data_IF_141807048988
#
_entry.id   IF_141807048988
#
_cell.length_a   1.000
_cell.length_b   1.000
_cell.length_c   1.000
_cell.angle_alpha   90.00
_cell.angle_beta   90.00
_cell.angle_gamma   90.00
#
_symmetry.space_group_name_H-M   'P 1'
#
loop_
_entity.id
_entity.type
_entity.pdbx_description
1 polymer ?
#
# COMPACT_ATOMS: atom_id res chain seq x y z
N UNK A 1 9.89 17.00 7.98
CA UNK A 1 9.77 15.79 7.97
C UNK A 1 10.31 15.62 6.77
N UNK A 2 11.13 14.90 6.98
CA UNK A 2 11.90 14.39 5.78
C UNK A 2 11.47 12.85 5.26
N UNK A 3 10.90 12.69 3.87
CA UNK A 3 10.32 11.60 3.21
C UNK A 3 11.35 10.50 2.78
N UNK A 4 11.55 9.44 3.68
CA UNK A 4 12.61 8.49 3.00
C UNK A 4 11.84 7.26 1.96
N UNK A 5 11.99 7.60 0.71
CA UNK A 5 11.59 6.48 0.06
C UNK A 5 12.22 5.33 0.20
N UNK A 6 10.90 4.32 0.56
CA UNK A 6 11.00 2.87 0.73
C UNK A 6 10.66 2.08 -0.48
N UNK A 7 11.17 1.15 -0.94
CA UNK A 7 10.95 0.41 -2.14
C UNK A 7 10.37 -1.11 -1.39
N UNK A 8 8.89 -1.51 -1.94
CA UNK A 8 8.72 -3.01 -1.73
C UNK A 8 9.61 -3.89 -1.89
N UNK A 9 10.05 -4.53 -0.82
CA UNK A 9 11.11 -5.81 -0.47
C UNK A 9 10.20 -7.07 -2.30
N UNK A 10 11.64 -7.07 -2.97
CA UNK A 10 11.03 -8.12 -3.58
C UNK A 10 11.05 -9.54 -2.60
N UNK A 11 10.47 -10.33 -3.53
CA UNK A 11 9.98 -11.82 -3.33
C UNK A 11 11.59 -12.69 -3.38
N UNK A 12 12.23 -12.44 -2.23
CA UNK A 12 13.20 -14.07 -2.72
C UNK A 12 12.64 -15.15 -2.65
N UNK A 13 13.41 -16.47 -3.22
CA UNK A 13 12.99 -17.36 -2.75
C UNK A 13 12.33 -18.31 -1.87
N UNK A 14 12.46 -17.70 -0.93
CA UNK A 14 12.31 -17.97 0.77
C UNK A 14 10.81 -17.21 1.06
N UNK A 15 9.94 -17.36 1.55
CA UNK A 15 8.43 -16.92 2.10
C UNK A 15 9.00 -16.12 2.77
N UNK A 16 8.44 -14.50 2.54
CA UNK A 16 8.68 -13.38 3.31
C UNK A 16 8.03 -13.89 4.93
N UNK A 17 8.83 -13.46 6.07
CA UNK A 17 8.17 -13.34 7.31
C UNK A 17 7.22 -12.16 7.27
N UNK A 18 6.00 -12.64 8.40
CA UNK A 18 5.07 -11.75 8.28
C UNK A 18 5.35 -10.26 8.75
N UNK A 19 6.56 -10.16 9.29
CA UNK A 19 6.48 -8.55 9.55
C UNK A 19 7.53 -7.58 8.39
N UNK A 20 7.94 -8.62 7.23
CA UNK A 20 8.41 -7.49 6.28
C UNK A 20 7.28 -8.26 5.35
N UNK A 21 6.13 -8.61 5.18
CA UNK A 21 5.29 -9.07 4.49
C UNK A 21 4.50 -7.38 4.86
N UNK A 22 4.24 -7.59 6.29
CA UNK A 22 3.31 -6.09 6.81
C UNK A 22 3.83 -4.84 6.17
N UNK A 23 4.95 -4.89 6.26
CA UNK A 23 5.91 -3.63 6.28
C UNK A 23 5.77 -3.31 4.45
N UNK A 24 5.73 -4.29 3.78
CA UNK A 24 5.40 -4.18 1.96
C UNK A 24 4.07 -4.20 1.76
N UNK A 25 3.13 -4.42 2.39
CA UNK A 25 1.53 -3.91 2.22
C UNK A 25 1.40 -2.73 2.95
N UNK A 26 2.30 -2.07 3.23
CA UNK A 26 1.33 -0.83 4.29
C UNK A 26 2.45 0.07 2.91
N UNK A 27 3.20 0.30 2.28
CA UNK A 27 4.16 0.38 1.49
C UNK A 27 3.06 0.68 0.26
N UNK A 28 2.66 -0.49 -0.44
CA UNK A 28 1.63 -0.78 -1.02
C UNK A 28 0.38 0.04 -0.99
N UNK A 29 -0.16 -0.10 -0.23
CA UNK A 29 -1.19 0.76 0.38
C UNK A 29 -1.05 2.42 0.06
N UNK A 30 0.11 3.26 0.65
CA UNK A 30 0.52 4.14 0.31
C UNK A 30 0.79 4.83 -1.13
N UNK A 31 1.42 3.78 -1.81
CA UNK A 31 1.10 3.33 -3.65
C UNK A 31 0.44 3.27 -4.44
N UNK A 32 -0.83 3.37 -3.84
CA UNK A 32 -2.29 3.34 -4.23
C UNK A 32 -2.62 4.53 -4.54
N UNK A 33 -2.68 5.02 -3.27
CA UNK A 33 -3.32 6.76 -3.34
C UNK A 33 -2.37 7.55 -3.80
N UNK A 34 -0.85 7.35 -3.59
CA UNK A 34 -0.02 7.98 -5.25
C UNK A 34 -0.32 7.62 -6.57
N UNK A 35 -0.71 6.66 -6.75
CA UNK A 35 -1.32 6.25 -8.13
C UNK A 35 -2.64 7.02 -8.79
N UNK A 36 -3.58 7.06 -7.67
CA UNK A 36 -4.86 7.09 -7.99
C UNK A 36 -4.51 8.88 -8.58
N UNK A 37 -3.94 9.85 -7.55
CA UNK A 37 -3.76 11.09 -7.54
C UNK A 37 -2.41 11.15 -9.22
N UNK A 38 -1.43 10.16 -9.27
CA UNK A 38 -1.21 10.40 -10.44
C UNK A 38 -1.95 9.98 -11.67
N UNK A 39 -3.13 9.09 -11.64
CA UNK A 39 -3.57 8.81 -12.74
C UNK A 39 -4.25 10.07 -12.86
N UNK A 40 -5.16 11.19 -12.07
CA UNK A 40 -5.68 11.94 -12.13
C UNK A 40 -5.15 13.04 -13.00
N UNK A 41 -3.98 12.99 -12.64
CA UNK A 41 -2.75 13.88 -13.46
C UNK A 41 -2.52 13.70 -15.07
N UNK A 42 -2.20 12.40 -14.71
CA UNK A 42 -2.37 11.68 -15.89
C UNK A 42 -3.23 12.05 -17.64
N UNK A 43 -4.30 12.59 -16.86
CA UNK A 43 -5.29 12.97 -17.63
C UNK A 43 -5.62 13.78 -18.28
N UNK A 44 -4.70 14.98 -17.53
CA UNK A 44 -4.28 16.49 -18.52
C UNK A 44 -3.12 16.54 -19.45
N UNK A 45 -4.13 16.86 -20.70
CA UNK A 45 -2.90 16.69 -21.84
C UNK A 45 -1.13 17.46 -21.58
N UNK A 46 -1.59 18.12 -20.70
CA UNK A 46 -0.35 19.14 -20.60
C UNK A 46 0.98 18.35 -19.46
N UNK A 47 0.23 16.77 -18.95
CA UNK A 47 1.14 16.12 -18.23
C UNK A 47 1.12 14.44 -18.70
N UNK A 48 0.21 14.80 -19.68
CA UNK A 48 0.12 13.02 -20.69
C UNK A 48 0.70 12.65 -21.47
N UNK A 49 1.50 14.16 -22.02
CA UNK A 49 2.46 14.24 -23.24
C UNK A 49 3.76 14.72 -23.64
N UNK A 50 4.52 14.72 -24.26
CA UNK A 50 5.61 14.82 -24.43
C UNK A 50 5.91 16.20 -24.33
N UNK A 51 6.79 16.70 -22.98
CA UNK A 51 7.08 17.97 -22.76
C UNK A 51 8.73 18.33 -23.44
N UNK A 52 8.47 19.82 -24.04
CA UNK A 52 10.23 20.07 -24.74
C UNK A 52 11.31 20.11 -23.76
N UNK A 53 12.25 20.13 -23.76
CA UNK A 53 13.84 20.00 -23.13
C UNK A 53 13.60 21.62 -22.33
N UNK A 54 13.18 22.53 -22.96
CA UNK A 54 13.36 24.43 -22.75
C UNK A 54 12.51 24.12 -21.56
N UNK A 55 10.68 23.43 -21.50
CA UNK A 55 10.16 23.15 -20.20
C UNK A 55 10.11 22.75 -19.00
N UNK A 56 10.93 21.94 -18.82
CA UNK A 56 11.81 21.25 -17.89
C UNK A 56 11.69 22.09 -16.46
N UNK A 57 12.61 23.30 -16.73
CA UNK A 57 12.44 24.12 -15.73
C UNK A 57 11.14 24.30 -14.95
N UNK A 58 9.82 24.24 -15.68
CA UNK A 58 8.59 24.52 -15.68
C UNK A 58 7.38 23.65 -14.97
N UNK A 59 8.04 22.67 -15.12
CA UNK A 59 7.14 21.02 -14.68
C UNK A 59 6.77 21.09 -13.38
N UNK A 60 7.18 21.63 -12.40
CA UNK A 60 6.90 21.80 -10.73
C UNK A 60 5.36 22.77 -10.97
N UNK A 61 5.88 23.97 -11.50
CA UNK A 61 4.90 24.85 -11.91
C UNK A 61 3.63 24.40 -12.70
N UNK A 62 3.54 23.36 -13.54
CA UNK A 62 2.51 22.97 -14.20
C UNK A 62 1.49 21.61 -13.29
N UNK A 63 2.62 21.53 -12.77
CA UNK A 63 1.62 20.61 -11.86
C UNK A 63 1.42 20.83 -10.75
N UNK A 64 1.91 21.80 -9.90
CA UNK A 64 1.21 22.99 -8.92
C UNK A 64 0.20 23.50 -9.19
N UNK A 65 0.07 24.07 -10.82
CA UNK A 65 -1.38 24.80 -11.54
C UNK A 65 -2.61 23.86 -11.78
N UNK A 66 -2.29 22.21 -11.89
CA UNK A 66 -2.72 21.67 -12.58
C UNK A 66 -3.63 20.90 -10.79
N UNK A 67 -2.78 20.82 -10.14
CA UNK A 67 -3.30 20.38 -8.93
C UNK A 67 -4.17 21.07 -8.05
N UNK A 68 -3.83 22.81 -8.60
CA UNK A 68 -5.11 23.81 -8.18
C UNK A 68 -6.49 22.63 -8.75
N UNK A 69 -6.10 23.28 -9.77
CA UNK A 69 -7.58 23.13 -10.69
C UNK A 69 -8.37 21.94 -9.97
N UNK A 70 -7.64 21.02 -9.59
CA UNK A 70 -7.89 19.18 -9.90
C UNK A 70 -8.62 19.76 -7.80
N UNK A 71 -7.48 20.49 -7.22
CA UNK A 71 -8.54 20.31 -6.12
C UNK A 71 -10.06 21.41 -6.07
N UNK A 72 -10.19 22.14 -6.74
CA UNK A 72 -11.22 22.98 -6.68
C UNK A 72 -12.40 22.36 -7.73
N UNK A 73 -11.90 21.85 -8.75
CA UNK A 73 -13.08 21.36 -9.87
C UNK A 73 -13.45 20.03 -9.83
N UNK A 74 -11.93 19.01 -9.27
CA UNK A 74 -12.42 17.69 -8.97
C UNK A 74 -11.85 17.10 -8.10
N UNK A 75 -11.75 17.81 -6.57
CA UNK A 75 -11.81 17.23 -5.38
C UNK A 75 -11.54 15.41 -5.18
N UNK A 76 -10.62 15.09 -4.61
CA UNK A 76 -10.61 13.93 -4.51
C UNK A 76 -11.91 13.37 -3.73
N UNK A 77 -12.49 12.12 -3.90
CA UNK A 77 -13.04 11.69 -2.82
C UNK A 77 -12.90 11.37 -1.83
N UNK A 78 -12.21 12.01 -0.89
CA UNK A 78 -11.38 11.61 0.22
C UNK A 78 -12.49 11.35 1.30
N UNK A 79 -13.16 10.63 1.60
CA UNK A 79 -14.07 10.66 3.50
C UNK A 79 -12.94 10.67 4.18
N UNK A 80 -12.58 11.74 4.45
CA UNK A 80 -11.06 12.48 5.58
C UNK A 80 -11.58 11.26 6.42
N UNK A 81 -12.72 11.04 7.36
CA UNK A 81 -13.00 10.37 8.52
C UNK A 81 -12.93 9.03 7.89
N UNK A 82 -13.29 8.30 7.30
CA UNK A 82 -12.99 7.14 6.39
C UNK A 82 -11.72 6.51 6.51
N UNK A 83 -11.12 7.44 5.57
CA UNK A 83 -9.65 7.56 4.93
C UNK A 83 -8.91 7.38 6.10
N UNK A 84 -8.75 7.94 7.35
CA UNK A 84 -8.30 7.85 8.80
C UNK A 84 -8.49 6.56 9.25
N UNK A 85 -9.44 6.17 9.08
CA UNK A 85 -10.14 5.02 9.74
C UNK A 85 -9.32 4.18 9.36
N UNK A 86 -9.32 4.14 8.05
CA UNK A 86 -8.59 2.91 7.57
C UNK A 86 -6.78 2.77 7.35
N UNK A 87 -6.59 4.05 7.27
CA UNK A 87 -5.01 4.13 7.79
C UNK A 87 -4.96 3.62 9.34
N UNK A 88 -5.61 3.94 9.95
CA UNK A 88 -5.53 3.51 11.50
C UNK A 88 -5.42 2.07 11.52
N UNK A 89 -5.99 1.91 11.42
CA UNK A 89 -6.83 -0.06 10.83
C UNK A 89 -5.55 -0.79 10.12
N UNK A 90 -4.88 -0.06 9.19
CA UNK A 90 -3.73 -0.90 8.65
C UNK A 90 -2.62 -0.93 9.36
N UNK A 91 -2.32 0.23 10.26
CA UNK A 91 -1.33 0.55 11.16
C UNK A 91 -1.13 -0.48 12.16
N UNK A 92 -2.94 -0.86 12.33
CA UNK A 92 -3.03 -1.50 13.67
C UNK A 92 -2.43 -2.81 13.47
N UNK A 93 -3.03 -3.29 11.54
CA UNK A 93 -2.90 -4.89 11.30
C UNK A 93 -1.46 -5.09 10.90
N UNK A 94 -0.33 -3.83 11.10
CA UNK A 94 1.20 -4.30 10.86
C UNK A 94 1.54 -4.68 12.14
N UNK A 95 0.91 -4.51 13.11
CA UNK A 95 1.44 -5.45 14.45
C UNK A 95 1.88 -6.70 14.18
N UNK A 96 2.49 -7.44 15.52
CA UNK A 96 3.18 -8.86 15.27
C UNK A 96 2.00 -9.64 15.25
N UNK A 97 2.10 -10.77 14.33
CA UNK A 97 1.40 -11.67 13.67
C UNK A 97 1.37 -12.61 15.01
N UNK A 98 0.26 -12.96 15.96
CA UNK A 98 -0.32 -13.66 16.60
C UNK A 98 -0.21 -15.08 15.95
N UNK A 99 -0.49 -15.29 14.93
CA UNK A 99 -1.01 -16.57 14.38
C UNK A 99 0.47 -17.20 14.19
N UNK A 100 1.61 -16.44 13.61
CA UNK A 100 3.07 -16.73 13.26
C UNK A 100 4.12 -17.07 15.07
N UNK A 101 3.66 -15.88 15.45
CA UNK A 101 4.42 -16.61 17.52
C UNK A 101 3.60 -17.31 17.64
N UNK A 102 2.52 -17.97 17.77
CA UNK A 102 1.44 -19.44 17.74
C UNK A 102 2.47 -20.40 17.29
N UNK A 103 2.38 -20.41 15.86
CA UNK A 103 3.04 -21.34 15.04
C UNK A 103 4.39 -21.71 15.40
N UNK A 104 5.42 -20.88 15.54
CA UNK A 104 6.80 -20.91 16.22
C UNK A 104 6.92 -21.42 17.57
N UNK A 105 5.90 -21.45 18.35
CA UNK A 105 5.99 -21.27 19.91
C UNK A 105 5.52 -23.08 20.05
N UNK A 106 5.05 -23.49 19.18
CA UNK A 106 4.05 -24.74 19.25
C UNK A 106 4.97 -25.69 18.06
N UNK A 107 6.08 -25.40 17.80
CA UNK A 107 5.91 -26.27 16.33
C UNK A 107 5.37 -26.51 15.22
N UNK A 108 4.30 -26.00 14.72
CA UNK A 108 3.24 -26.16 13.62
C UNK A 108 3.12 -26.64 12.69
N UNK A 109 4.52 -25.57 12.10
CA UNK A 109 5.13 -25.88 10.77
C UNK A 109 5.77 -26.95 10.23
N UNK A 110 5.76 -27.78 11.56
CA UNK A 110 6.49 -29.55 10.91
C UNK A 110 5.53 -30.22 11.34
N UNK A 111 4.08 -29.97 11.60
CA UNK A 111 3.47 -31.18 12.35
C UNK A 111 2.70 -31.44 10.80
N UNK A 112 2.08 -32.94 10.65
CA UNK A 112 1.23 -33.28 9.75
C UNK A 112 0.00 -33.12 10.47
N UNK A 113 -1.11 -32.41 9.21
CA UNK A 113 -2.63 -32.99 10.18
C UNK A 113 -2.86 -34.18 10.28
N UNK A 114 -3.09 -34.30 11.50
CA UNK A 114 -3.71 -36.06 11.86
C UNK A 114 -5.27 -35.80 12.00
N UNK A 115 -6.13 -36.19 10.61
CA UNK A 115 -7.41 -36.47 10.46
C UNK A 115 -7.76 -37.43 11.69
N UNK A 116 -8.45 -37.44 12.24
CA UNK A 116 -9.67 -38.64 12.60
C UNK A 116 -10.79 -38.03 12.39
N UNK A 117 -10.87 -39.53 12.33
CA UNK A 117 -12.53 -39.68 11.96
C UNK A 117 -13.40 -38.85 12.69
N UNK A 118 -14.06 -38.46 12.69
CA UNK A 118 -14.68 -37.80 13.66
C UNK A 118 -16.23 -38.61 13.66
N UNK A 119 -16.43 -39.28 14.96
CA UNK A 119 -17.48 -40.16 15.09
C UNK A 119 -18.69 -40.18 14.89
N UNK A 120 -19.37 -40.21 14.33
CA UNK A 120 -20.37 -40.70 13.63
C UNK A 120 -21.61 -41.07 14.54
N UNK A 121 -21.64 -40.44 15.55
CA UNK A 121 -22.56 -40.67 16.56
C UNK A 121 -24.01 -41.27 16.15
N UNK A 122 -24.25 -42.44 16.08
CA UNK A 122 -25.69 -42.46 15.98
C UNK A 122 -26.25 -42.87 16.92
#
# INVERSE_FOLDING_TARGET
>A
MDLVPKMPAFLDKQAQLPKDANETRLETSIRWVVEAVNGQLKNWRALSNIIPNVQIPYIGDYVKIVCANLNVFHPARLNIEDDNVIAQRMLDLEKTNYLQETIEENDWARKRAMWTLSDLST
#
